data_IF_709320355937
#
_entry.id   IF_709320355937
#
_cell.length_a   1.000
_cell.length_b   1.000
_cell.length_c   1.000
_cell.angle_alpha   90.00
_cell.angle_beta   90.00
_cell.angle_gamma   90.00
#
_symmetry.space_group_name_H-M   'P 1'
#
loop_
_entity.id
_entity.type
_entity.pdbx_description
1 polymer ?
#
# COMPACT_ATOMS: atom_id res chain seq x y z
N UNK A 1 69.24 38.20 -41.66
CA UNK A 1 67.91 36.90 -41.90
C UNK A 1 68.09 36.23 -40.89
N UNK A 2 66.66 36.53 -40.37
CA UNK A 2 65.93 35.91 -38.94
C UNK A 2 64.94 34.55 -39.34
N UNK A 3 65.74 33.66 -39.15
CA UNK A 3 64.84 32.06 -39.23
C UNK A 3 64.18 32.30 -37.51
N UNK A 4 62.95 32.91 -37.86
CA UNK A 4 61.55 33.43 -36.40
C UNK A 4 60.93 32.04 -37.26
N UNK A 5 59.99 32.03 -36.69
CA UNK A 5 58.85 31.53 -36.11
C UNK A 5 57.70 29.93 -36.78
N UNK A 6 58.67 29.53 -37.98
CA UNK A 6 58.18 28.17 -38.74
C UNK A 6 57.66 27.14 -37.78
N UNK A 7 58.73 26.68 -37.11
CA UNK A 7 58.86 25.73 -36.37
C UNK A 7 57.40 25.65 -35.20
N UNK A 8 56.85 27.00 -34.90
CA UNK A 8 56.31 27.20 -33.66
C UNK A 8 54.80 27.59 -34.35
N UNK A 9 54.57 27.89 -35.37
CA UNK A 9 53.51 27.89 -35.83
C UNK A 9 52.96 26.40 -36.36
N UNK A 10 53.18 25.80 -37.09
CA UNK A 10 53.07 24.06 -37.30
C UNK A 10 52.76 23.65 -36.23
N UNK A 11 53.44 23.60 -34.92
CA UNK A 11 53.00 22.88 -33.27
C UNK A 11 51.97 23.52 -32.69
N UNK A 12 51.76 24.79 -32.87
CA UNK A 12 50.63 25.80 -32.70
C UNK A 12 49.31 25.12 -33.16
N UNK A 13 49.47 24.89 -34.61
CA UNK A 13 48.15 24.50 -35.40
C UNK A 13 47.83 23.02 -35.14
N UNK A 14 48.95 22.30 -35.08
CA UNK A 14 48.35 20.52 -34.59
C UNK A 14 47.88 20.64 -33.23
N UNK A 15 48.52 21.54 -31.96
CA UNK A 15 47.87 21.47 -31.22
C UNK A 15 46.10 22.76 -31.01
N UNK A 16 46.14 22.79 -31.77
CA UNK A 16 44.82 23.72 -31.96
C UNK A 16 43.41 22.75 -32.58
N UNK A 17 44.20 22.10 -33.62
CA UNK A 17 43.65 21.12 -34.12
C UNK A 17 43.22 19.90 -33.54
N UNK A 18 44.55 19.12 -32.33
CA UNK A 18 43.93 18.73 -31.52
C UNK A 18 43.16 18.74 -30.36
N UNK A 19 43.28 20.21 -29.90
CA UNK A 19 42.28 20.36 -28.89
C UNK A 19 40.71 20.65 -29.87
N UNK A 20 40.81 20.56 -30.85
CA UNK A 20 39.50 21.15 -31.36
C UNK A 20 38.71 19.87 -31.65
N UNK A 21 39.57 18.61 -31.68
CA UNK A 21 39.02 17.55 -31.87
C UNK A 21 38.56 17.18 -30.12
N UNK A 22 39.45 17.36 -29.36
CA UNK A 22 39.23 16.88 -27.92
C UNK A 22 37.70 17.47 -27.43
N UNK A 23 37.65 18.88 -27.57
CA UNK A 23 36.46 19.61 -27.32
C UNK A 23 35.00 19.41 -28.18
N UNK A 24 35.21 18.67 -29.28
CA UNK A 24 34.26 17.94 -30.09
C UNK A 24 34.06 16.65 -29.93
N UNK A 25 34.77 15.74 -29.30
CA UNK A 25 34.57 14.51 -28.07
C UNK A 25 33.99 14.65 -27.10
N UNK A 26 34.08 15.61 -26.68
CA UNK A 26 33.61 16.32 -24.86
C UNK A 26 32.12 16.99 -25.19
N UNK A 27 32.12 17.99 -26.35
CA UNK A 27 30.52 17.93 -26.75
C UNK A 27 29.28 17.32 -27.24
N UNK A 28 30.08 15.78 -27.93
CA UNK A 28 29.61 14.83 -28.40
C UNK A 28 28.99 14.04 -26.63
N UNK A 29 30.02 13.69 -25.78
CA UNK A 29 29.88 12.85 -24.83
C UNK A 29 28.96 13.27 -23.54
N UNK A 30 29.15 14.71 -23.68
CA UNK A 30 27.81 15.35 -23.07
C UNK A 30 26.52 15.96 -23.72
N UNK A 31 26.32 15.85 -25.18
CA UNK A 31 24.80 15.42 -25.86
C UNK A 31 24.66 14.31 -25.59
N UNK A 32 25.68 13.00 -25.45
CA UNK A 32 24.87 11.64 -25.29
C UNK A 32 24.46 11.35 -23.52
N UNK A 33 24.89 12.35 -22.44
CA UNK A 33 24.27 12.33 -21.36
C UNK A 33 23.68 13.21 -20.70
N UNK A 34 23.03 13.78 -22.01
CA UNK A 34 21.92 14.51 -22.44
C UNK A 34 21.76 16.19 -21.45
N UNK A 35 22.78 16.56 -21.59
CA UNK A 35 23.39 18.00 -21.53
C UNK A 35 22.76 18.27 -22.74
N UNK A 36 21.93 20.16 -22.38
CA UNK A 36 22.09 20.93 -24.09
C UNK A 36 22.75 22.34 -23.60
N UNK A 37 23.69 22.88 -24.90
CA UNK A 37 24.08 23.99 -24.59
C UNK A 37 23.14 25.03 -24.66
N UNK A 38 22.63 26.12 -23.71
CA UNK A 38 22.00 26.85 -23.64
C UNK A 38 22.73 28.49 -22.70
N UNK A 39 22.70 29.28 -23.87
CA UNK A 39 23.61 30.70 -23.57
C UNK A 39 24.42 30.03 -23.36
N UNK A 40 25.64 29.17 -23.87
CA UNK A 40 27.17 29.11 -24.24
C UNK A 40 27.38 28.33 -22.96
N UNK A 41 26.79 27.62 -21.56
CA UNK A 41 26.75 27.15 -20.97
C UNK A 41 26.21 25.28 -21.09
N UNK A 42 26.76 24.43 -20.87
CA UNK A 42 25.82 22.78 -20.53
C UNK A 42 25.17 22.88 -19.65
N UNK A 43 23.84 22.47 -20.03
CA UNK A 43 22.31 22.62 -18.83
C UNK A 43 22.33 21.00 -18.73
N UNK A 44 22.18 20.08 -18.05
CA UNK A 44 21.42 19.26 -17.49
C UNK A 44 19.75 19.43 -17.90
N UNK A 45 19.39 18.48 -19.27
CA UNK A 45 17.89 18.86 -19.62
C UNK A 45 17.22 17.58 -19.19
N UNK A 46 17.23 17.42 -17.51
CA UNK A 46 16.95 16.69 -17.00
C UNK A 46 15.02 16.89 -17.06
N UNK A 47 14.29 17.50 -17.65
CA UNK A 47 12.89 17.81 -17.70
C UNK A 47 12.39 16.48 -18.55
N UNK A 48 13.15 15.95 -19.21
CA UNK A 48 12.43 15.01 -20.00
C UNK A 48 12.68 13.65 -19.44
N UNK A 49 13.46 13.41 -18.77
CA UNK A 49 13.79 12.13 -17.43
C UNK A 49 13.03 12.29 -16.21
N UNK A 50 13.01 13.69 -15.59
CA UNK A 50 12.08 13.58 -14.55
C UNK A 50 10.55 13.67 -15.15
N UNK A 51 10.04 13.78 -16.43
CA UNK A 51 8.64 13.75 -16.65
C UNK A 51 8.48 12.47 -16.98
N UNK A 52 9.08 11.42 -17.68
CA UNK A 52 9.20 9.72 -17.91
C UNK A 52 9.02 8.82 -16.69
N UNK A 53 10.36 9.48 -15.98
CA UNK A 53 10.08 9.05 -14.67
C UNK A 53 8.67 9.27 -13.77
N UNK A 54 7.88 10.32 -13.66
CA UNK A 54 6.90 10.70 -13.44
C UNK A 54 5.56 9.83 -14.03
N UNK A 55 6.13 9.60 -15.42
CA UNK A 55 4.87 8.53 -16.03
C UNK A 55 4.85 7.39 -15.77
N UNK A 56 6.36 6.94 -15.79
CA UNK A 56 6.25 5.41 -15.26
C UNK A 56 5.69 5.17 -13.83
N UNK A 57 5.77 6.32 -12.83
CA UNK A 57 5.43 6.10 -11.48
C UNK A 57 3.90 6.34 -11.76
N UNK A 58 3.22 6.55 -12.24
CA UNK A 58 1.78 7.04 -12.48
C UNK A 58 1.41 5.75 -12.92
N UNK A 59 1.81 4.75 -13.88
CA UNK A 59 1.56 4.04 -14.53
C UNK A 59 1.98 2.54 -13.56
N UNK A 60 3.07 2.84 -12.92
CA UNK A 60 3.17 1.76 -12.03
C UNK A 60 1.68 1.64 -10.80
N UNK A 61 1.63 2.88 -10.13
CA UNK A 61 0.28 3.57 -9.29
C UNK A 61 -0.90 3.00 -10.26
N UNK A 62 -1.01 2.77 -10.90
CA UNK A 62 -2.85 2.48 -12.51
C UNK A 62 -2.64 1.21 -11.88
N UNK A 63 -1.30 0.63 -12.57
CA UNK A 63 -1.01 -1.09 -12.60
C UNK A 63 -1.78 -1.75 -11.43
N UNK A 64 -0.98 -0.77 -10.28
CA UNK A 64 -1.18 -1.59 -8.84
C UNK A 64 -2.63 -1.34 -8.28
N UNK A 65 -3.23 -0.14 -8.69
CA UNK A 65 -4.91 -0.50 -8.29
C UNK A 65 -5.59 -1.14 -9.09
N UNK A 66 -5.40 -1.27 -10.31
CA UNK A 66 -6.33 -2.35 -11.58
C UNK A 66 -5.83 -3.80 -10.87
N UNK A 67 -4.59 -4.26 -10.76
CA UNK A 67 -4.34 -5.26 -9.83
C UNK A 67 -4.69 -5.61 -8.47
N UNK A 68 -5.00 -4.66 -7.67
CA UNK A 68 -5.72 -4.79 -6.53
C UNK A 68 -6.92 -4.93 -6.65
N UNK A 69 -8.30 -4.18 -7.52
CA UNK A 69 -9.30 -4.37 -7.91
C UNK A 69 -9.74 -5.72 -8.80
N UNK A 70 -8.98 -6.33 -9.72
CA UNK A 70 -8.68 -7.89 -10.13
C UNK A 70 -8.70 -8.93 -9.18
N UNK A 71 -7.66 -8.37 -8.09
CA UNK A 71 -7.25 -9.57 -7.16
C UNK A 71 -8.12 -9.48 -5.99
N UNK A 72 -8.76 -8.55 -5.91
CA UNK A 72 -9.92 -8.70 -4.82
C UNK A 72 -10.83 -9.62 -5.50
N UNK A 73 -11.59 -9.52 -6.73
CA UNK A 73 -12.36 -11.16 -7.07
C UNK A 73 -12.11 -12.36 -7.24
N UNK A 74 -10.68 -12.75 -7.74
CA UNK A 74 -9.74 -13.97 -6.85
C UNK A 74 -10.28 -14.04 -5.73
N UNK A 75 -9.62 -12.98 -4.39
CA UNK A 75 -9.87 -12.98 -3.26
C UNK A 75 -11.24 -13.97 -2.72
N UNK A 76 -12.09 -13.12 -3.16
CA UNK A 76 -13.60 -13.24 -3.42
C UNK A 76 -14.01 -14.79 -3.03
N UNK A 77 -13.54 -15.60 -4.68
CA UNK A 77 -13.68 -16.28 -5.32
C UNK A 77 -13.30 -17.67 -4.48
N UNK A 78 -11.79 -17.43 -4.02
CA UNK A 78 -11.54 -18.01 -3.37
C UNK A 78 -11.67 -19.03 -2.03
N UNK A 79 -12.43 -17.79 -1.32
CA UNK A 79 -13.08 -18.08 -0.17
C UNK A 79 -14.43 -18.57 -0.02
N UNK A 80 -15.21 -18.76 -1.45
CA UNK A 80 -16.30 -19.32 -1.67
C UNK A 80 -15.71 -20.70 -1.52
N UNK A 81 -14.81 -21.31 -2.24
CA UNK A 81 -14.37 -22.23 -2.50
C UNK A 81 -13.51 -23.29 -1.16
N UNK A 82 -13.38 -22.19 -0.28
CA UNK A 82 -12.10 -22.76 1.21
C UNK A 82 -13.43 -22.69 2.24
N UNK A 83 -14.52 -22.11 2.06
CA UNK A 83 -15.69 -21.80 3.09
C UNK A 83 -15.22 -22.82 4.46
N UNK A 84 -15.19 -23.88 4.42
CA UNK A 84 -15.14 -24.77 5.03
C UNK A 84 -14.04 -24.84 6.44
N UNK A 85 -12.48 -24.36 5.71
CA UNK A 85 -11.40 -23.86 6.42
C UNK A 85 -11.70 -22.30 6.86
N UNK A 86 -12.25 -21.45 6.45
CA UNK A 86 -12.47 -20.29 7.09
C UNK A 86 -13.32 -20.32 7.94
N UNK A 87 -14.42 -21.01 8.05
CA UNK A 87 -15.03 -20.87 8.97
C UNK A 87 -15.00 -21.60 10.50
N UNK A 88 -13.89 -22.78 10.36
CA UNK A 88 -12.75 -23.22 11.25
C UNK A 88 -11.88 -22.93 11.85
N UNK A 89 -11.26 -22.13 10.56
CA UNK A 89 -9.63 -20.87 11.18
C UNK A 89 -10.50 -19.61 12.08
N UNK A 90 -11.86 -19.25 11.79
CA UNK A 90 -12.73 -18.35 12.52
C UNK A 90 -13.21 -19.04 13.96
N UNK A 91 -13.98 -20.08 14.19
CA UNK A 91 -13.56 -20.52 15.30
C UNK A 91 -12.79 -20.50 16.25
N UNK A 92 -11.50 -21.84 15.63
CA UNK A 92 -10.27 -21.55 16.53
C UNK A 92 -9.51 -20.26 16.90
N UNK A 93 -9.57 -19.60 15.81
CA UNK A 93 -8.83 -17.96 16.59
C UNK A 93 -10.29 -17.13 17.56
N UNK A 94 -10.93 -17.37 17.23
CA UNK A 94 -12.49 -17.32 18.20
C UNK A 94 -11.73 -18.01 19.81
N UNK A 95 -11.59 -18.83 19.68
CA UNK A 95 -11.27 -19.49 21.08
C UNK A 95 -9.96 -19.70 21.49
N UNK A 96 -8.91 -19.10 20.76
CA UNK A 96 -8.00 -19.09 21.36
C UNK A 96 -7.86 -17.46 22.03
N UNK A 97 -8.49 -16.49 21.15
CA UNK A 97 -9.07 -15.15 21.90
C UNK A 97 -9.56 -15.01 22.90
N UNK A 98 -10.67 -15.94 23.15
CA UNK A 98 -11.45 -16.23 24.37
C UNK A 98 -10.53 -16.12 25.68
N UNK A 99 -9.89 -17.37 25.22
CA UNK A 99 -9.41 -18.12 26.52
C UNK A 99 -7.70 -17.56 26.81
N UNK A 100 -7.42 -16.49 26.07
CA UNK A 100 -6.39 -15.27 26.33
C UNK A 100 -7.47 -14.21 27.10
N UNK A 101 -8.28 -14.26 27.13
CA UNK A 101 -9.23 -13.65 28.04
C UNK A 101 -9.27 -11.63 27.26
N UNK A 102 -9.12 -11.72 25.21
CA UNK A 102 -8.70 -11.17 24.67
C UNK A 102 -7.55 -9.90 25.38
N UNK A 103 -6.62 -10.51 25.91
CA UNK A 103 -5.22 -9.46 26.48
C UNK A 103 -3.96 -9.69 25.43
N UNK A 104 -4.31 -10.91 25.04
CA UNK A 104 -2.81 -10.65 23.54
C UNK A 104 -3.11 -10.50 22.31
N UNK A 105 -2.22 -9.50 22.53
CA UNK A 105 -2.08 -8.59 20.84
C UNK A 105 -1.95 -9.75 19.81
N UNK A 106 -1.22 -10.74 19.85
CA UNK A 106 -1.01 -11.80 18.73
C UNK A 106 -2.25 -12.43 18.68
N UNK A 107 -2.88 -13.38 19.39
CA UNK A 107 -4.11 -13.70 19.30
C UNK A 107 -5.39 -12.67 18.89
N UNK A 108 -5.23 -11.14 19.02
CA UNK A 108 -6.29 -10.99 18.95
C UNK A 108 -6.46 -10.44 17.36
N UNK A 109 -4.66 -10.48 16.77
CA UNK A 109 -4.58 -10.11 15.36
C UNK A 109 -4.88 -11.38 14.47
N UNK A 110 -4.85 -12.72 14.80
CA UNK A 110 -5.15 -13.89 14.47
C UNK A 110 -6.74 -13.74 14.20
N UNK A 111 -7.54 -13.34 15.28
CA UNK A 111 -8.73 -13.54 15.48
C UNK A 111 -9.51 -12.42 14.34
N UNK A 112 -8.63 -11.21 14.39
CA UNK A 112 -8.84 -9.97 13.39
C UNK A 112 -8.75 -10.98 11.49
N UNK A 113 -7.96 -11.39 11.45
CA UNK A 113 -7.50 -12.52 10.62
C UNK A 113 -8.52 -13.63 10.10
N UNK A 114 -9.05 -13.75 10.99
CA UNK A 114 -10.07 -14.89 11.25
C UNK A 114 -11.52 -13.73 10.78
N UNK A 115 -11.95 -12.60 11.52
CA UNK A 115 -13.16 -11.86 10.93
C UNK A 115 -13.18 -11.47 9.50
N UNK A 116 -11.76 -11.22 9.31
CA UNK A 116 -11.51 -10.50 7.74
C UNK A 116 -12.01 -11.71 6.46
N UNK A 117 -11.27 -13.24 6.61
CA UNK A 117 -12.06 -14.54 5.97
C UNK A 117 -13.46 -14.42 6.10
N UNK A 118 -13.47 -14.68 7.02
CA UNK A 118 -15.16 -14.87 7.36
C UNK A 118 -16.07 -13.48 6.52
N UNK A 119 -15.41 -12.39 6.24
CA UNK A 119 -15.97 -10.55 6.18
C UNK A 119 -16.17 -11.09 4.62
N UNK A 120 -14.98 -11.54 3.84
CA UNK A 120 -14.73 -11.57 2.79
C UNK A 120 -15.67 -13.11 2.04
N UNK A 121 -16.08 -14.19 3.28
CA UNK A 121 -16.77 -14.91 1.98
C UNK A 121 -18.06 -14.48 2.34
N UNK A 122 -18.61 -13.64 3.34
CA UNK A 122 -20.18 -13.28 3.56
C UNK A 122 -20.25 -12.23 2.44
N UNK A 123 -19.00 -11.32 2.13
CA UNK A 123 -19.46 -10.50 1.39
C UNK A 123 -20.25 -11.28 -0.02
N UNK A 124 -19.39 -12.08 -0.39
CA UNK A 124 -20.50 -12.89 -1.74
C UNK A 124 -21.65 -13.64 -1.68
N UNK A 125 -22.08 -13.60 -0.37
CA UNK A 125 -23.74 -14.22 0.03
C UNK A 125 -23.95 -12.78 -0.15
N UNK A 126 -23.68 -11.48 0.11
CA UNK A 126 -24.42 -10.24 0.24
C UNK A 126 -24.81 -9.65 -0.58
N UNK A 127 -23.53 -9.66 -1.70
CA UNK A 127 -24.08 -9.05 -3.35
C UNK A 127 -24.66 -10.51 -3.82
N UNK A 128 -24.35 -11.94 -3.71
CA UNK A 128 -25.45 -12.57 -4.31
C UNK A 128 -26.83 -12.02 -4.48
N UNK A 129 -26.72 -12.39 -3.13
CA UNK A 129 -28.42 -11.61 -2.50
C UNK A 129 -29.13 -10.55 -2.90
N UNK A 130 -28.42 -9.40 -3.44
CA UNK A 130 -28.91 -8.42 -3.65
C UNK A 130 -28.99 -8.43 -5.42
N UNK A 131 -28.11 -9.19 -6.48
CA UNK A 131 -27.94 -9.39 -7.58
C UNK A 131 -29.27 -10.57 -8.22
N UNK A 132 -29.62 -11.24 -6.77
CA UNK A 132 -30.67 -12.21 -7.26
C UNK A 132 -29.60 -13.52 -7.20
N UNK A 133 -28.56 -13.54 -7.89
CA UNK A 133 -27.76 -14.67 -8.65
C UNK A 133 -26.59 -14.91 -7.04
N UNK A 134 -26.14 -16.76 -7.59
CA UNK A 134 -24.81 -16.68 -7.18
C UNK A 134 -23.47 -15.67 -7.46
N UNK A 135 -22.71 -15.06 -6.56
CA UNK A 135 -22.14 -14.16 -6.55
C UNK A 135 -21.08 -14.89 -7.58
N UNK A 136 -20.53 -15.79 -7.69
CA UNK A 136 -19.63 -17.05 -8.41
C UNK A 136 -19.88 -17.04 -9.95
N UNK A 137 -21.07 -17.26 -10.52
CA UNK A 137 -21.72 -17.20 -11.49
C UNK A 137 -21.64 -16.05 -11.98
N UNK A 138 -22.29 -15.36 -11.04
CA UNK A 138 -22.26 -13.25 -11.55
C UNK A 138 -21.04 -13.09 -12.63
N UNK A 139 -19.87 -13.35 -11.70
CA UNK A 139 -18.28 -12.80 -11.76
C UNK A 139 -17.76 -13.48 -13.16
N UNK A 140 -17.92 -14.76 -13.16
CA UNK A 140 -16.70 -15.44 -13.53
C UNK A 140 -17.34 -16.21 -14.52
N UNK A 141 -18.59 -16.36 -14.11
CA UNK A 141 -19.18 -17.39 -15.60
C UNK A 141 -20.25 -16.88 -16.70
N UNK A 142 -20.98 -15.96 -16.16
CA UNK A 142 -21.98 -14.85 -17.24
C UNK A 142 -20.48 -13.43 -17.65
N UNK A 143 -19.32 -13.39 -17.48
CA UNK A 143 -18.57 -12.35 -18.00
C UNK A 143 -19.04 -11.42 -17.53
N UNK A 144 -18.79 -10.67 -16.20
CA UNK A 144 -19.46 -9.12 -15.94
C UNK A 144 -19.27 -8.59 -16.55
N UNK A 145 -19.81 -7.41 -16.77
CA UNK A 145 -19.14 -5.85 -17.44
C UNK A 145 -18.53 -5.69 -16.33
N UNK A 146 -17.23 -4.77 -17.11
CA UNK A 146 -16.25 -3.84 -16.46
C UNK A 146 -16.42 -2.97 -15.49
N UNK A 147 -17.67 -2.35 -15.29
CA UNK A 147 -18.36 -1.81 -14.54
C UNK A 147 -18.89 -2.20 -13.17
N UNK A 148 -19.80 -3.26 -13.30
CA UNK A 148 -20.27 -4.18 -12.24
C UNK A 148 -18.86 -4.57 -11.75
N UNK A 149 -17.72 -5.19 -12.83
CA UNK A 149 -16.37 -5.61 -11.54
C UNK A 149 -16.09 -4.33 -10.26
N UNK A 150 -15.59 -2.93 -11.39
CA UNK A 150 -15.67 -1.85 -10.25
C UNK A 150 -16.05 -1.58 -9.12
N UNK A 151 -17.99 -1.62 -9.64
CA UNK A 151 -18.69 -1.28 -8.59
C UNK A 151 -18.47 -2.07 -7.25
N UNK A 152 -18.69 -3.41 -7.90
CA UNK A 152 -18.37 -4.84 -6.63
C UNK A 152 -17.03 -4.91 -5.73
N UNK A 153 -16.15 -4.60 -6.42
CA UNK A 153 -14.84 -4.29 -6.28
C UNK A 153 -14.13 -3.10 -5.21
N UNK A 154 -15.24 -1.71 -5.52
CA UNK A 154 -15.26 -0.94 -4.66
C UNK A 154 -16.05 -1.11 -3.62
N UNK A 155 -17.06 -2.10 -3.39
CA UNK A 155 -17.55 -2.69 -2.21
C UNK A 155 -17.32 -3.43 -1.66
N UNK A 156 -16.58 -4.21 -2.05
CA UNK A 156 -15.62 -5.21 -1.30
C UNK A 156 -14.69 -4.46 -0.45
N UNK A 157 -13.56 -3.65 -1.25
CA UNK A 157 -12.73 -2.92 -0.07
C UNK A 157 -13.95 -1.83 0.83
N UNK A 158 -14.19 -1.66 0.69
CA UNK A 158 -14.92 -0.79 1.84
C UNK A 158 -16.01 -1.86 3.21
N UNK A 159 -16.29 -2.64 2.31
CA UNK A 159 -17.00 -3.62 3.06
C UNK A 159 -15.75 -4.33 4.21
N UNK A 160 -14.83 -4.40 3.54
CA UNK A 160 -13.50 -5.27 3.95
C UNK A 160 -12.87 -4.42 5.12
N UNK A 161 -12.90 -3.12 5.26
CA UNK A 161 -12.45 -2.30 6.35
C UNK A 161 -13.52 -1.88 7.15
N UNK A 162 -14.56 -1.73 6.55
CA UNK A 162 -15.35 -1.91 8.18
C UNK A 162 -15.86 -3.16 8.89
N UNK A 163 -16.45 -3.93 8.19
CA UNK A 163 -16.88 -5.03 8.66
C UNK A 163 -15.85 -5.68 9.53
N UNK A 164 -14.61 -6.20 9.16
CA UNK A 164 -13.67 -6.83 10.42
C UNK A 164 -13.65 -6.31 11.57
N UNK A 165 -13.55 -5.00 11.09
CA UNK A 165 -12.83 -3.73 12.41
C UNK A 165 -14.28 -4.12 13.41
N UNK A 166 -15.51 -3.78 13.02
CA UNK A 166 -16.68 -3.84 13.97
C UNK A 166 -16.92 -5.09 14.49
N UNK A 167 -16.52 -6.52 13.91
CA UNK A 167 -16.75 -7.34 14.41
C UNK A 167 -15.90 -7.34 15.53
N UNK A 168 -14.51 -7.97 14.94
CA UNK A 168 -13.79 -7.71 16.02
C UNK A 168 -14.01 -6.93 17.27
N UNK A 169 -14.31 -5.68 17.49
CA UNK A 169 -14.36 -4.42 18.37
C UNK A 169 -15.58 -4.79 19.17
N UNK A 170 -16.53 -5.58 18.36
CA UNK A 170 -18.18 -5.84 19.42
C UNK A 170 -17.65 -7.18 19.88
N UNK A 171 -16.89 -8.49 19.53
CA UNK A 171 -16.68 -10.04 20.37
C UNK A 171 -15.51 -9.13 21.46
N UNK A 172 -14.85 -8.30 21.32
CA UNK A 172 -13.72 -8.13 22.29
C UNK A 172 -14.23 -7.39 23.31
N UNK A 173 -15.27 -6.53 23.32
CA UNK A 173 -15.68 -6.02 24.21
C UNK A 173 -16.44 -7.11 24.52
N UNK A 174 -17.61 -7.93 24.21
CA UNK A 174 -17.99 -8.88 24.66
C UNK A 174 -17.31 -9.98 25.72
N UNK A 175 -16.43 -10.17 25.22
CA UNK A 175 -15.37 -11.38 25.70
C UNK A 175 -14.68 -10.97 27.14
N UNK A 176 -14.34 -9.45 27.16
CA UNK A 176 -13.71 -8.54 28.26
C UNK A 176 -14.83 -8.26 29.43
N UNK A 177 -16.18 -7.92 29.04
CA UNK A 177 -17.31 -8.11 30.02
C UNK A 177 -17.46 -9.38 30.65
N UNK A 178 -17.77 -10.19 29.96
CA UNK A 178 -18.08 -11.66 30.24
C UNK A 178 -17.07 -12.19 31.06
N UNK A 179 -15.87 -11.96 31.08
CA UNK A 179 -14.50 -12.16 31.74
C UNK A 179 -14.20 -11.15 32.68
N UNK A 180 -14.28 -9.90 32.70
CA UNK A 180 -13.98 -8.69 33.26
C UNK A 180 -14.46 -8.70 34.35
N UNK A 181 -13.48 -8.68 35.42
CA UNK A 181 -14.08 -8.79 37.13
C UNK A 181 -14.81 -7.86 37.43
N UNK A 182 -16.12 -8.21 38.45
CA UNK A 182 -17.17 -6.65 38.58
C UNK A 182 -16.61 -5.77 38.51
N UNK A 183 -17.21 -4.45 38.07
CA UNK A 183 -16.93 -3.02 38.60
C UNK A 183 -16.87 -3.03 39.63
N UNK A 184 -16.20 -2.98 40.40
CA UNK A 184 -16.04 -2.68 41.74
C UNK A 184 -15.77 -0.84 41.68
N UNK A 185 -16.74 -0.45 41.31
CA UNK A 185 -17.30 1.02 41.70
C UNK A 185 -16.49 1.44 43.06
N UNK A 186 -15.18 2.15 42.89
CA UNK A 186 -14.52 2.63 44.23
C UNK A 186 -15.61 3.19 44.55
N UNK A 187 -16.61 3.05 45.68
CA UNK A 187 -17.10 3.90 47.01
C UNK A 187 -15.93 3.75 47.33
N UNK A 188 -15.29 5.00 47.34
CA UNK A 188 -14.37 5.95 48.74
C UNK A 188 -15.96 6.45 49.03
N UNK A 189 -16.24 5.88 50.06
CA UNK A 189 -16.81 6.17 51.42
C UNK A 189 -15.88 7.81 51.81
N UNK A 190 -16.37 8.73 52.58
CA UNK A 190 -15.21 9.82 52.37
C UNK A 190 -15.16 9.81 54.22
N UNK A 191 -13.74 9.26 54.59
CA UNK A 191 -13.71 9.68 56.03
C UNK A 191 -11.83 9.02 56.30
N UNK A 192 -11.15 10.56 56.27
CA UNK A 192 -9.71 10.60 56.41
C UNK A 192 -9.47 11.30 56.80
N UNK A 193 -9.23 12.31 58.11
CA UNK A 193 -9.04 13.28 58.71
C UNK A 193 -7.15 12.97 59.15
N UNK A 194 -6.55 14.11 58.58
CA UNK A 194 -5.23 14.44 59.45
C UNK A 194 -4.61 15.93 58.86
N UNK A 195 -5.72 16.93 59.27
CA UNK A 195 -4.52 18.20 59.02
C UNK A 195 -3.69 18.05 60.05
N UNK A 196 -2.25 17.83 59.54
CA UNK A 196 -0.97 18.34 60.20
C UNK A 196 -0.82 19.91 59.69
N UNK A 197 -1.48 20.37 60.55
CA UNK A 197 -0.81 22.00 60.53
C UNK A 197 0.22 22.49 61.96
N UNK A 198 1.42 22.54 61.47
CA UNK A 198 2.65 23.36 62.15
C UNK A 198 2.16 24.44 62.16
N UNK A 199 2.50 25.01 63.74
CA UNK A 199 2.73 26.35 63.54
C UNK A 199 1.07 26.86 64.74
#
# INVERSE_FOLDING_TARGET
MSKKNYYKDELDEDLMEYSSWGDYEAEIELEERGYVKSKGHWVNDDSSTVFAIGIIKIALVIALLIFVFIGAHFIIGMSVVYQVYIYIGFVVTTVLMYLTRAKSKFFNFLFYLGCLAIATRQFANFIGHFIGEDYMTYVFIQDADTDVLFKSGFYYIVYTLIVPYLMMKSILAIVREIRGVPKNKKVRNPSGISKQSRL
#
